data_IF_699235346942
#
_entry.id   IF_699235346942
#
_cell.length_a   1.000
_cell.length_b   1.000
_cell.length_c   1.000
_cell.angle_alpha   90.00
_cell.angle_beta   90.00
_cell.angle_gamma   90.00
#
_symmetry.space_group_name_H-M   'P 1'
#
loop_
_entity.id
_entity.type
_entity.pdbx_description
1 polymer ?
#
# COMPACT_ATOMS: atom_id res chain seq x y z
N UNK A 1 19.12 14.90 8.59
CA UNK A 1 19.63 14.81 7.21
C UNK A 1 18.31 14.46 6.27
N UNK A 2 18.10 15.23 4.88
CA UNK A 2 17.25 15.32 3.85
C UNK A 2 17.16 13.68 3.75
N UNK A 3 15.89 12.71 3.44
CA UNK A 3 15.32 11.79 3.15
C UNK A 3 15.75 11.82 1.90
N UNK A 4 14.93 12.54 0.89
CA UNK A 4 15.55 13.19 0.11
C UNK A 4 16.34 13.49 -0.58
N UNK A 5 17.50 12.95 -1.69
CA UNK A 5 18.38 13.67 -2.30
C UNK A 5 18.11 14.86 -3.25
N UNK A 6 19.15 15.45 -3.57
CA UNK A 6 19.10 16.00 -5.15
C UNK A 6 18.29 15.53 -6.65
N UNK A 7 18.87 14.51 -6.48
CA UNK A 7 19.08 13.54 -7.76
C UNK A 7 17.12 13.00 -6.91
N UNK A 8 16.67 12.42 -6.60
CA UNK A 8 15.16 11.99 -5.85
C UNK A 8 14.34 13.31 -6.23
N UNK A 9 15.03 14.36 -5.73
CA UNK A 9 13.58 15.79 -6.21
C UNK A 9 13.76 16.09 -7.29
N UNK A 10 14.90 15.89 -8.74
CA UNK A 10 15.06 15.88 -9.95
C UNK A 10 13.71 15.04 -10.66
N UNK A 11 14.25 14.05 -9.84
CA UNK A 11 13.28 12.21 -10.48
C UNK A 11 11.74 12.93 -10.22
N UNK A 12 11.16 13.20 -9.02
CA UNK A 12 9.91 13.86 -8.59
C UNK A 12 9.74 14.22 -9.70
N UNK A 13 10.26 15.58 -9.46
CA UNK A 13 9.99 16.19 -10.58
C UNK A 13 9.28 16.52 -12.17
N UNK A 14 10.16 15.27 -12.58
CA UNK A 14 10.21 14.88 -13.86
C UNK A 14 9.13 13.83 -13.86
N UNK A 15 9.02 12.63 -12.88
CA UNK A 15 8.43 11.64 -13.07
C UNK A 15 7.06 11.55 -12.46
N UNK A 16 6.92 12.29 -11.48
CA UNK A 16 5.33 12.22 -10.39
C UNK A 16 5.35 11.65 -9.24
N UNK A 17 6.48 10.91 -9.12
CA UNK A 17 6.64 9.44 -7.72
C UNK A 17 8.41 9.82 -7.73
N UNK A 18 8.35 9.23 -6.31
CA UNK A 18 10.01 8.98 -5.80
C UNK A 18 9.46 7.37 -4.95
N UNK A 19 10.92 6.47 -5.24
CA UNK A 19 11.22 5.61 -4.28
C UNK A 19 12.11 5.96 -3.07
N UNK A 20 11.64 5.81 -1.77
CA UNK A 20 12.23 6.04 -0.86
C UNK A 20 12.85 4.60 -0.03
N UNK A 21 13.73 4.31 -0.45
CA UNK A 21 14.86 2.63 0.15
C UNK A 21 15.04 2.90 1.97
N UNK A 22 14.48 1.81 2.03
CA UNK A 22 14.90 1.78 3.46
C UNK A 22 13.95 2.34 4.43
N UNK A 23 12.83 2.68 3.78
CA UNK A 23 11.52 3.55 4.47
C UNK A 23 11.36 3.04 5.90
N UNK A 24 11.70 2.02 6.29
CA UNK A 24 11.20 1.46 7.79
C UNK A 24 12.16 -0.06 7.79
N UNK A 25 12.43 0.21 9.45
CA UNK A 25 13.19 -1.40 9.80
C UNK A 25 12.48 -2.71 8.86
N UNK A 26 13.36 -3.49 8.84
CA UNK A 26 12.79 -5.05 7.94
C UNK A 26 12.06 -5.81 9.37
N UNK A 27 12.14 -5.46 10.58
CA UNK A 27 11.10 -5.85 11.55
C UNK A 27 9.74 -5.42 11.58
N UNK A 28 9.83 -3.73 10.69
CA UNK A 28 8.62 -3.23 11.39
C UNK A 28 7.59 -3.87 9.90
N UNK A 29 8.25 -4.12 8.79
CA UNK A 29 8.07 -4.67 7.38
C UNK A 29 7.31 -6.24 7.85
N UNK A 30 8.05 -7.22 8.46
CA UNK A 30 7.99 -8.71 9.23
C UNK A 30 6.90 -8.43 9.70
N UNK A 31 6.66 -8.05 11.35
CA UNK A 31 5.51 -7.60 12.06
C UNK A 31 4.21 -7.31 11.26
N UNK A 32 4.32 -6.17 9.64
CA UNK A 32 3.02 -6.44 9.21
C UNK A 32 2.47 -7.41 8.67
N UNK A 33 3.72 -7.74 7.87
CA UNK A 33 3.30 -9.38 7.66
C UNK A 33 2.45 -10.30 8.30
N UNK A 34 3.42 -10.04 9.65
CA UNK A 34 2.61 -11.29 10.34
C UNK A 34 1.17 -11.30 10.48
N UNK A 35 0.70 -9.53 10.83
CA UNK A 35 -0.39 -9.28 11.45
C UNK A 35 -1.16 -9.37 10.38
N UNK A 36 -0.83 -9.86 9.04
CA UNK A 36 -2.23 -9.81 7.65
C UNK A 36 -2.09 -11.13 7.72
N UNK A 37 -1.48 -12.18 8.28
CA UNK A 37 -1.86 -13.69 7.76
C UNK A 37 -2.74 -13.66 9.53
N UNK A 38 -2.24 -13.36 10.03
CA UNK A 38 -2.65 -13.56 11.75
C UNK A 38 -4.88 -12.69 11.22
N UNK A 39 -4.72 -11.65 11.28
CA UNK A 39 -5.63 -11.01 10.54
C UNK A 39 -6.90 -11.89 9.76
N UNK A 40 -6.31 -12.22 8.51
CA UNK A 40 -6.72 -13.17 7.66
C UNK A 40 -7.13 -14.54 8.02
N UNK A 41 -6.57 -15.52 9.55
CA UNK A 41 -6.97 -16.53 9.68
C UNK A 41 -5.95 -17.63 8.47
N UNK A 42 -5.18 -17.23 7.91
CA UNK A 42 -4.79 -17.89 6.72
C UNK A 42 -3.26 -18.71 6.78
N UNK A 43 -3.36 -20.06 7.03
CA UNK A 43 -1.42 -20.49 6.90
C UNK A 43 -0.89 -19.67 5.51
N UNK A 44 0.45 -19.21 6.10
CA UNK A 44 0.93 -18.86 5.21
C UNK A 44 1.84 -19.36 3.65
N UNK A 45 1.79 -20.93 4.57
CA UNK A 45 3.06 -22.09 3.72
C UNK A 45 1.79 -22.87 3.35
N UNK A 46 0.42 -22.84 3.34
CA UNK A 46 -0.42 -23.38 2.13
C UNK A 46 -0.74 -22.58 1.11
N UNK A 47 -0.11 -22.37 -0.28
CA UNK A 47 -0.80 -21.62 -0.73
C UNK A 47 -2.26 -22.03 -0.91
N UNK A 48 -3.08 -22.93 -1.41
CA UNK A 48 -4.42 -23.15 -1.55
C UNK A 48 -5.19 -22.53 -0.54
N UNK A 49 -4.29 -21.96 0.65
CA UNK A 49 -5.33 -21.39 2.00
C UNK A 49 -5.35 -19.97 1.52
N UNK A 50 -4.49 -19.36 0.34
CA UNK A 50 -4.67 -18.17 -0.19
C UNK A 50 -5.79 -17.80 -0.82
N UNK A 51 -6.52 -18.51 -1.13
CA UNK A 51 -7.82 -18.50 -1.49
C UNK A 51 -8.93 -18.78 -0.98
N UNK A 52 -8.43 -19.24 0.48
CA UNK A 52 -9.58 -19.01 1.18
C UNK A 52 -10.76 -18.11 1.53
N UNK A 53 -10.67 -17.48 1.24
CA UNK A 53 -12.13 -16.54 0.99
C UNK A 53 -12.37 -15.72 -0.29
N UNK A 54 -13.38 -15.83 -0.51
CA UNK A 54 -14.41 -15.08 -2.04
C UNK A 54 -14.54 -13.97 -1.46
N UNK A 55 -13.45 -13.26 -2.80
CA UNK A 55 -13.08 -11.52 -2.04
C UNK A 55 -14.38 -10.70 -2.64
N UNK A 56 -14.48 -9.50 -2.03
CA UNK A 56 -15.89 -8.53 -1.51
C UNK A 56 -15.98 -7.87 -2.34
N UNK A 57 -16.72 -7.77 -3.60
CA UNK A 57 -17.53 -6.72 -4.36
C UNK A 57 -17.59 -5.74 -3.81
N UNK A 58 -17.79 -4.37 -4.41
CA UNK A 58 -18.38 -3.04 -3.79
C UNK A 58 -19.45 -2.83 -3.16
N UNK A 59 -20.40 -4.04 -3.38
CA UNK A 59 -21.74 -3.50 -3.24
C UNK A 59 -22.27 -5.05 -1.80
N UNK A 60 -20.65 -6.21 -1.86
CA UNK A 60 -21.37 -7.36 -0.80
C UNK A 60 -19.81 -7.40 -0.09
N UNK A 61 -19.78 -6.69 1.33
CA UNK A 61 -18.58 -7.05 1.85
C UNK A 61 -18.35 -7.88 3.33
N UNK A 62 -19.13 -9.14 2.90
CA UNK A 62 -19.22 -10.30 3.27
C UNK A 62 -17.62 -11.16 3.70
N UNK A 63 -16.41 -10.64 3.45
CA UNK A 63 -14.92 -10.46 3.13
C UNK A 63 -14.31 -9.80 4.24
N UNK A 64 -13.24 -10.25 4.72
CA UNK A 64 -12.32 -9.60 5.09
C UNK A 64 -11.47 -8.60 4.00
N UNK A 65 -11.83 -9.62 2.97
CA UNK A 65 -10.27 -9.02 1.96
C UNK A 65 -11.09 -8.83 0.19
N UNK A 66 -11.08 -7.90 -0.25
CA UNK A 66 -11.61 -7.01 -1.33
C UNK A 66 -10.67 -8.10 -2.85
N UNK A 67 -11.42 -8.04 -3.81
CA UNK A 67 -10.76 -8.68 -5.14
C UNK A 67 -9.42 -7.92 -5.18
N UNK A 68 -9.13 -6.67 -4.74
CA UNK A 68 -8.08 -5.83 -5.15
C UNK A 68 -7.06 -5.83 -4.19
N UNK A 69 -7.35 -7.01 -3.25
CA UNK A 69 -6.55 -7.40 -2.27
C UNK A 69 -6.43 -6.37 -1.11
N UNK A 70 -7.36 -5.35 -0.92
CA UNK A 70 -7.32 -4.41 0.26
C UNK A 70 -8.35 -5.10 1.49
N UNK A 71 -7.37 -5.66 2.39
CA UNK A 71 -7.62 -6.10 3.94
C UNK A 71 -7.86 -5.38 5.32
N UNK A 72 -9.24 -5.78 4.93
CA UNK A 72 -10.32 -4.60 6.26
C UNK A 72 -9.29 -4.45 7.93
N UNK A 73 -8.28 -4.61 7.75
CA UNK A 73 -8.09 -4.37 8.80
C UNK A 73 -6.94 -2.56 8.83
N UNK A 74 -8.09 -1.78 9.58
CA UNK A 74 -7.41 -0.23 10.02
C UNK A 74 -6.28 -0.17 10.63
N UNK A 75 -6.53 -0.77 12.40
CA UNK A 75 -6.28 -0.10 13.63
C UNK A 75 -5.20 -1.68 14.58
N UNK A 76 -4.42 -1.56 13.91
CA UNK A 76 -3.14 -1.96 15.12
C UNK A 76 -2.04 -1.80 14.51
N UNK A 77 -1.26 -1.95 15.89
CA UNK A 77 0.20 -1.12 16.57
C UNK A 77 0.93 -0.92 15.06
N UNK A 78 0.87 -2.28 14.31
CA UNK A 78 2.05 -2.34 13.31
C UNK A 78 1.69 -1.32 12.07
N UNK A 79 0.56 -1.40 12.30
CA UNK A 79 0.28 -0.44 10.73
C UNK A 79 0.64 1.37 11.77
N UNK A 80 0.83 1.43 12.66
CA UNK A 80 0.84 2.84 13.25
C UNK A 80 2.52 2.86 13.33
N UNK A 81 3.06 1.63 13.28
CA UNK A 81 4.42 1.82 13.85
C UNK A 81 5.22 1.79 12.63
N UNK A 82 4.36 1.94 11.15
CA UNK A 82 5.14 1.71 10.05
C UNK A 82 4.59 3.29 9.59
N UNK A 83 3.45 3.63 9.53
CA UNK A 83 2.38 5.09 9.47
C UNK A 83 3.10 6.38 9.93
N UNK A 84 3.47 6.24 11.08
CA UNK A 84 4.52 7.31 11.85
C UNK A 84 6.02 7.17 12.20
N UNK A 85 6.72 6.37 11.28
CA UNK A 85 7.45 6.08 11.64
C UNK A 85 8.51 7.27 10.82
N UNK A 86 9.53 7.55 11.52
CA UNK A 86 10.04 8.89 11.25
C UNK A 86 10.50 9.20 10.29
N UNK A 87 11.34 7.96 9.25
CA UNK A 87 12.02 8.73 8.05
C UNK A 87 10.71 8.70 6.88
N UNK A 88 9.36 7.92 7.46
CA UNK A 88 8.37 7.81 6.60
C UNK A 88 7.77 9.70 6.54
N UNK A 89 7.51 9.45 7.73
CA UNK A 89 6.79 11.60 8.40
C UNK A 89 8.03 12.57 7.28
N UNK A 90 9.31 12.03 7.85
CA UNK A 90 10.44 13.13 6.93
C UNK A 90 9.97 13.66 5.72
N UNK A 91 10.03 12.24 4.87
CA UNK A 91 10.09 11.76 3.22
C UNK A 91 9.16 12.98 2.90
N UNK A 92 7.22 12.40 3.40
CA UNK A 92 6.52 13.65 3.74
C UNK A 92 6.37 15.32 3.56
N UNK A 93 6.69 15.27 5.25
CA UNK A 93 7.41 16.60 5.46
C UNK A 93 8.11 17.48 4.10
N UNK A 94 9.09 16.88 3.66
CA UNK A 94 9.97 17.09 2.96
C UNK A 94 8.67 17.12 1.84
N UNK A 95 8.37 16.71 1.03
CA UNK A 95 7.19 16.94 -0.35
C UNK A 95 6.45 18.54 -0.11
N UNK A 96 5.60 18.00 0.98
CA UNK A 96 4.47 18.83 1.69
C UNK A 96 5.35 20.63 1.75
N UNK A 97 6.61 20.26 2.27
CA UNK A 97 7.07 21.21 2.67
C UNK A 97 6.26 21.69 4.08
N UNK A 98 5.98 20.99 4.78
CA UNK A 98 5.22 21.45 6.59
C UNK A 98 5.81 20.19 7.20
N UNK A 99 6.04 19.99 8.40
CA UNK A 99 5.74 19.19 9.55
C UNK A 99 4.91 18.68 10.19
N UNK A 100 3.71 19.47 10.10
CA UNK A 100 2.49 19.61 10.13
C UNK A 100 1.54 18.53 9.69
N UNK A 101 1.61 17.40 9.40
CA UNK A 101 1.00 16.19 8.85
C UNK A 101 0.08 15.20 9.11
N UNK A 102 -0.88 15.38 9.02
CA UNK A 102 -2.18 14.94 9.54
C UNK A 102 -1.95 12.67 9.13
N UNK A 103 -2.19 11.65 9.76
CA UNK A 103 -1.64 10.46 9.63
C UNK A 103 -3.04 9.91 8.55
N UNK A 104 -2.69 10.06 7.29
CA UNK A 104 -4.44 9.14 6.73
C UNK A 104 -4.48 7.49 7.23
N UNK A 105 -6.05 7.46 7.45
CA UNK A 105 -6.05 5.84 7.56
C UNK A 105 -5.89 5.07 6.07
N UNK A 106 -5.63 4.40 6.46
CA UNK A 106 -5.70 3.33 5.40
C UNK A 106 -5.33 1.69 5.46
N UNK A 107 -5.88 1.06 4.66
CA UNK A 107 -5.28 -0.33 4.93
C UNK A 107 -4.24 -0.90 4.45
N UNK A 108 -3.73 -2.36 4.85
CA UNK A 108 -2.83 -3.29 4.18
C UNK A 108 -3.64 -3.63 2.80
N UNK A 109 -2.17 -4.33 1.99
CA UNK A 109 -2.93 -5.26 1.04
C UNK A 109 -2.06 -6.48 0.72
N UNK A 110 -3.16 -7.91 0.56
CA UNK A 110 -2.36 -8.75 0.40
C UNK A 110 -3.38 -9.21 -0.93
N UNK A 111 -2.56 -10.18 -2.13
CA UNK A 111 -3.06 -10.13 -3.29
C UNK A 111 -2.31 -11.72 -3.51
N UNK A 112 -2.92 -12.45 -3.74
CA UNK A 112 -2.62 -14.25 -3.85
C UNK A 112 -2.21 -14.36 -5.61
N UNK A 113 -1.19 -14.56 -6.22
CA UNK A 113 -1.26 -14.71 -7.81
C UNK A 113 -2.50 -15.27 -8.49
N UNK A 114 -2.46 -14.54 -9.38
CA UNK A 114 -3.34 -14.87 -10.26
C UNK A 114 -3.49 -16.27 -10.67
N UNK A 115 -4.71 -16.65 -10.91
CA UNK A 115 -5.30 -18.46 -10.99
C UNK A 115 -6.63 -18.32 -12.01
N UNK A 116 -6.07 -18.85 -13.19
CA UNK A 116 -7.60 -19.48 -14.11
C UNK A 116 -8.62 -20.21 -13.68
N UNK A 117 -8.03 -21.11 -12.11
CA UNK A 117 -9.00 -21.59 -11.36
C UNK A 117 -9.83 -20.90 -10.28
N UNK A 118 -9.20 -19.88 -10.20
CA UNK A 118 -9.81 -18.54 -9.39
C UNK A 118 -10.07 -17.16 -9.63
N UNK A 119 -10.88 -16.81 -10.84
CA UNK A 119 -10.75 -15.84 -11.81
C UNK A 119 -11.10 -14.46 -10.54
N UNK A 120 -12.42 -14.63 -9.66
CA UNK A 120 -12.54 -13.53 -8.61
C UNK A 120 -11.56 -13.19 -8.62
N UNK A 121 -10.36 -13.53 -8.58
CA UNK A 121 -8.43 -12.80 -7.54
C UNK A 121 -7.96 -12.51 -9.20
N UNK A 122 -8.46 -12.41 -10.12
CA UNK A 122 -8.21 -11.72 -11.44
C UNK A 122 -8.29 -10.27 -11.66
N UNK A 123 -7.74 -9.51 -10.81
CA UNK A 123 -7.76 -8.14 -10.81
C UNK A 123 -6.59 -7.19 -11.66
N UNK A 124 -7.24 -6.97 -12.52
CA UNK A 124 -5.83 -6.20 -13.99
C UNK A 124 -5.58 -4.60 -13.12
N UNK A 125 -6.47 -4.72 -12.45
CA UNK A 125 -6.60 -3.42 -11.52
C UNK A 125 -7.05 -1.79 -12.72
N UNK A 126 -7.19 -0.58 -12.33
CA UNK A 126 -7.67 0.46 -13.56
C UNK A 126 -6.49 1.83 -13.15
N UNK A 127 -5.97 2.39 -14.35
CA UNK A 127 -5.61 3.76 -14.22
C UNK A 127 -7.16 4.76 -13.96
N UNK A 128 -7.02 5.31 -12.92
CA UNK A 128 -7.70 6.44 -12.41
C UNK A 128 -6.95 7.57 -11.31
N UNK A 129 -7.74 8.31 -11.11
CA UNK A 129 -7.40 9.52 -10.71
C UNK A 129 -8.23 9.47 -8.82
N UNK A 130 -7.34 9.14 -7.84
CA UNK A 130 -8.13 9.73 -6.59
C UNK A 130 -8.85 11.04 -6.28
N UNK A 131 -8.64 11.46 -7.16
CA UNK A 131 -9.57 13.36 -7.03
C UNK A 131 -10.44 13.44 -8.19
N UNK A 132 -11.25 14.43 -7.92
CA UNK A 132 -12.23 15.03 -8.71
C UNK A 132 -11.26 15.98 -9.72
N UNK A 133 -10.98 15.57 -11.16
CA UNK A 133 -10.32 16.67 -11.96
C UNK A 133 -11.17 17.64 -12.55
N UNK A 134 -12.57 17.21 -12.14
CA UNK A 134 -13.31 18.68 -12.73
C UNK A 134 -13.40 19.96 -12.12
N UNK A 135 -12.86 19.61 -10.86
CA UNK A 135 -12.37 20.61 -10.50
C UNK A 135 -11.01 21.49 -10.44
N UNK A 136 -10.52 23.09 -11.10
CA UNK A 136 -9.73 23.48 -11.51
C UNK A 136 -9.12 24.40 -10.11
N UNK A 137 -8.03 24.60 -9.97
CA UNK A 137 -6.59 23.94 -9.51
C UNK A 137 -7.11 22.54 -9.36
N UNK A 138 -6.56 21.55 -9.45
CA UNK A 138 -6.58 20.10 -9.06
C UNK A 138 -5.76 20.70 -7.64
N UNK A 139 -6.39 20.01 -6.78
CA UNK A 139 -5.72 19.95 -5.53
C UNK A 139 -4.49 19.15 -5.21
N UNK A 140 -3.25 19.73 -4.85
CA UNK A 140 -1.97 19.19 -4.34
C UNK A 140 -2.39 17.54 -3.18
N UNK A 141 -1.60 16.52 -3.90
CA UNK A 141 -1.88 15.57 -2.95
C UNK A 141 -0.82 14.41 -2.74
N UNK A 142 -0.26 13.59 -1.98
CA UNK A 142 0.79 13.30 -2.33
C UNK A 142 -0.10 11.29 -1.75
N UNK A 143 0.52 10.41 -1.92
CA UNK A 143 0.14 9.40 -1.25
C UNK A 143 1.53 8.22 -1.37
N UNK A 144 1.44 7.50 -0.76
CA UNK A 144 2.78 6.49 -0.55
C UNK A 144 2.15 5.11 -0.27
N UNK A 145 2.81 4.13 -1.15
CA UNK A 145 2.64 2.93 -1.11
C UNK A 145 3.58 2.13 -0.41
N UNK A 146 4.36 1.77 1.09
CA UNK A 146 4.81 0.68 1.96
C UNK A 146 4.60 -0.50 1.15
N UNK A 147 5.89 -1.24 0.18
CA UNK A 147 5.78 -2.36 -0.02
C UNK A 147 6.51 -3.75 1.57
N UNK A 148 5.60 -4.47 1.61
CA UNK A 148 6.03 -5.14 2.58
C UNK A 148 6.93 -6.34 2.51
N UNK A 149 7.07 -6.44 1.20
CA UNK A 149 7.82 -7.93 0.65
C UNK A 149 8.37 -7.38 -0.61
N UNK A 150 9.75 -8.18 -1.26
CA UNK A 150 9.83 -7.66 -2.88
C UNK A 150 8.84 -8.16 -3.61
N UNK A 151 8.52 -7.00 -4.49
CA UNK A 151 8.46 -7.06 -5.80
C UNK A 151 8.68 -7.39 -6.87
N UNK A 152 8.33 -8.08 -7.51
CA UNK A 152 8.66 -7.71 -8.94
C UNK A 152 7.91 -7.55 -9.71
N UNK A 153 8.44 -7.20 -11.54
CA UNK A 153 7.07 -6.58 -12.58
C UNK A 153 5.94 -7.87 -13.00
N UNK A 154 6.46 -8.90 -12.02
CA UNK A 154 5.74 -9.92 -12.64
C UNK A 154 4.55 -9.98 -11.83
N UNK A 155 4.77 -9.32 -10.56
CA UNK A 155 3.69 -9.40 -9.42
C UNK A 155 3.09 -8.66 -9.38
N UNK A 156 2.81 -7.87 -10.11
CA UNK A 156 2.25 -6.10 -10.29
C UNK A 156 2.24 -5.35 -9.45
N UNK A 157 2.94 -4.46 -9.43
CA UNK A 157 3.45 -3.36 -8.55
C UNK A 157 2.68 -2.30 -8.66
N UNK A 158 2.78 -0.92 -7.88
CA UNK A 158 2.12 0.60 -8.58
C UNK A 158 2.68 0.80 -9.72
N UNK A 159 2.27 1.21 -10.79
CA UNK A 159 2.32 1.74 -11.79
C UNK A 159 1.81 3.51 -12.20
#
# INVERSE_FOLDING_TARGET
MPVLSKEDWAFWQENGYVVVHDAVPQQNLDAMVDVIWDFLQIDREDREAWYKYKPYSRDDRCSPISAAGMVEIYQHQALWDNRQYPRIHQAFSEIWGDEKLWVSLDRANMKPPAREDKPEWCNEGMIHWDKDTSQQPVSFGVQGVLYLTDTSEQQGGFQ
#
